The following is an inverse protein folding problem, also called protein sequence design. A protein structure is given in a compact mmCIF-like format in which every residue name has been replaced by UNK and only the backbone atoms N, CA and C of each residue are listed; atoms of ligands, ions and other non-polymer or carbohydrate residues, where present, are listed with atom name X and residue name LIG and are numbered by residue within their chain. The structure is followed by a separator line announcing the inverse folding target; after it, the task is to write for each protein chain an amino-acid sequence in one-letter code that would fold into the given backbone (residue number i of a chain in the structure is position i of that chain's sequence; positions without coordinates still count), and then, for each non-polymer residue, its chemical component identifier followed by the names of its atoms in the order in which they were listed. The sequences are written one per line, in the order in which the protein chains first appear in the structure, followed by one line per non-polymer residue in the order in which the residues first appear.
data_IF_164375683940
#
_entry.id   IF_164375683940
#
_cell.length_a   1.000
_cell.length_b   1.000
_cell.length_c   1.000
_cell.angle_alpha   90.00
_cell.angle_beta   90.00
_cell.angle_gamma   90.00
#
_symmetry.space_group_name_H-M   'P 1'
#
loop_
_entity.id
_entity.type
_entity.pdbx_description
1 polymer ?
#
# COMPACT_ATOMS: atom_id res chain seq x y z
N UNK A 1 5.82 15.15 12.80
CA UNK A 1 6.21 15.25 11.33
C UNK A 1 5.33 15.56 10.43
N UNK A 2 6.33 16.91 9.90
CA UNK A 2 5.27 17.67 8.85
C UNK A 2 5.57 17.03 7.33
N UNK A 3 4.73 16.06 7.16
CA UNK A 3 4.47 15.52 5.77
C UNK A 3 4.17 16.40 4.47
N UNK A 4 3.71 17.98 4.58
CA UNK A 4 3.18 18.70 3.67
C UNK A 4 3.99 18.53 2.06
N UNK A 5 4.79 17.85 1.68
CA UNK A 5 5.27 17.24 1.22
C UNK A 5 4.89 15.95 0.47
N UNK A 6 4.67 15.12 1.35
CA UNK A 6 4.73 13.15 0.31
C UNK A 6 4.13 13.26 -0.37
N UNK A 7 4.39 12.39 -1.45
CA UNK A 7 3.57 12.47 -2.91
C UNK A 7 2.01 11.45 -2.20
N UNK A 8 1.26 12.29 -2.84
CA UNK A 8 0.24 11.60 -2.61
C UNK A 8 -1.05 11.33 -3.24
N UNK A 9 -2.18 10.59 -3.30
CA UNK A 9 -2.65 10.40 -3.92
C UNK A 9 -4.50 9.86 -3.56
N UNK A 10 -5.47 9.88 -4.34
CA UNK A 10 -6.75 9.16 -3.85
C UNK A 10 -6.94 8.27 -4.07
N UNK A 11 -7.35 7.19 -3.50
CA UNK A 11 -7.67 5.46 -3.93
C UNK A 11 -7.94 5.49 -4.78
N UNK A 12 -9.01 6.46 -5.50
CA UNK A 12 -10.08 6.38 -6.33
C UNK A 12 -9.06 6.22 -8.15
N UNK A 13 -7.84 7.23 -7.64
CA UNK A 13 -6.92 7.53 -8.89
C UNK A 13 -6.07 6.74 -8.84
N UNK A 14 -5.39 5.45 -7.94
CA UNK A 14 -4.77 4.47 -8.40
C UNK A 14 -5.00 3.71 -9.44
N UNK A 15 -3.97 3.24 -10.26
CA UNK A 15 -4.02 2.71 -11.89
C UNK A 15 -4.48 1.64 -11.51
N UNK A 16 -5.20 0.09 -12.14
CA UNK A 16 -5.85 -0.67 -12.22
C UNK A 16 -4.48 -1.63 -12.28
N UNK A 17 -3.22 -1.61 -13.22
CA UNK A 17 -2.53 -2.03 -12.97
C UNK A 17 -0.85 -1.46 -12.14
N UNK A 18 -1.69 -0.71 -11.14
CA UNK A 18 -0.38 -0.07 -10.41
C UNK A 18 0.41 -1.00 -9.03
N UNK A 19 1.24 -0.72 -8.94
CA UNK A 19 2.34 -1.91 -8.17
C UNK A 19 1.49 -1.27 -6.63
N UNK A 20 0.74 -2.08 -6.05
CA UNK A 20 0.13 -1.53 -4.84
C UNK A 20 1.11 -2.43 -3.41
N UNK A 21 2.19 -1.43 -2.82
CA UNK A 21 2.91 -2.15 -1.71
C UNK A 21 1.51 -1.97 -0.84
N UNK A 22 0.83 -3.02 0.00
CA UNK A 22 0.07 -3.07 1.35
C UNK A 22 1.65 -3.31 2.59
N UNK A 23 1.35 -2.34 3.66
CA UNK A 23 2.25 -2.45 4.84
C UNK A 23 1.11 -2.48 6.06
N UNK A 24 0.21 -3.25 5.74
CA UNK A 24 -0.96 -3.99 6.86
C UNK A 24 -0.56 -5.05 7.58
N UNK A 25 -0.47 -5.58 8.92
CA UNK A 25 -0.10 -6.76 9.39
C UNK A 25 -1.02 -7.88 8.78
N UNK A 26 -0.61 -9.04 8.49
CA UNK A 26 -1.08 -9.84 7.99
C UNK A 26 -2.87 -10.56 8.56
N UNK A 27 -3.20 -9.92 9.50
CA UNK A 27 -4.94 -10.05 9.80
C UNK A 27 -5.57 -9.66 9.01
N UNK A 28 -4.47 -7.93 9.01
CA UNK A 28 -5.91 -6.94 7.98
C UNK A 28 -5.44 -7.49 6.56
N UNK A 29 -4.24 -7.93 6.20
CA UNK A 29 -3.92 -8.52 4.57
C UNK A 29 -5.45 -9.49 4.21
N UNK A 30 -5.40 -10.66 5.15
CA UNK A 30 -6.27 -11.79 5.03
C UNK A 30 -7.88 -11.61 5.09
N UNK A 31 -8.52 -10.34 5.48
CA UNK A 31 -9.57 -9.81 5.95
C UNK A 31 -10.11 -9.21 4.48
N UNK A 32 -9.12 -8.85 3.79
CA UNK A 32 -9.63 -7.91 2.23
C UNK A 32 -8.14 -6.80 1.77
N UNK A 33 -7.78 -7.46 0.62
CA UNK A 33 -6.59 -6.35 0.10
C UNK A 33 -6.84 -6.88 -1.11
N UNK A 34 -5.98 -5.58 -1.94
CA UNK A 34 -6.28 -5.33 -3.45
C UNK A 34 -5.79 -6.57 -4.38
N UNK A 35 -6.47 -7.04 -5.18
CA UNK A 35 -5.97 -7.85 -5.98
C UNK A 35 -4.49 -7.43 -6.77
N UNK A 36 -3.49 -8.63 -6.55
CA UNK A 36 -2.11 -8.12 -7.02
C UNK A 36 -0.95 -7.22 -6.49
N UNK A 37 -1.56 -6.80 -5.34
CA UNK A 37 -0.89 -6.14 -4.34
C UNK A 37 0.63 -6.76 -3.93
N UNK A 38 1.72 -6.10 -3.15
CA UNK A 38 3.08 -6.76 -2.96
C UNK A 38 2.83 -6.78 -1.24
N UNK A 39 2.82 -7.80 -0.55
CA UNK A 39 2.49 -7.49 1.15
C UNK A 39 3.58 -7.37 1.93
N UNK A 40 3.75 -6.82 2.31
CA UNK A 40 4.66 -6.50 3.39
C UNK A 40 4.50 -5.91 4.22
N UNK A 41 4.16 -6.48 5.50
CA UNK A 41 4.21 -6.15 7.11
C UNK A 41 4.59 -4.99 7.15
N UNK A 42 4.29 -3.65 7.75
CA UNK A 42 5.14 -2.33 8.43
C UNK A 42 6.34 -3.02 9.55
N UNK A 43 6.20 -4.68 10.44
CA UNK A 43 6.54 -4.71 11.35
C UNK A 43 7.50 -5.64 10.94
N UNK A 44 7.87 -6.39 9.26
CA UNK A 44 9.06 -6.81 8.53
C UNK A 44 9.08 -6.24 7.71
N UNK A 45 8.97 -4.65 7.49
CA UNK A 45 9.32 -4.01 6.32
C UNK A 45 10.85 -3.92 6.23
N UNK A 46 11.78 -3.74 7.33
CA UNK A 46 12.83 -3.15 6.79
C UNK A 46 14.01 -4.90 6.55
N UNK A 47 13.62 -5.91 7.18
CA UNK A 47 14.13 -6.97 6.60
C UNK A 47 13.53 -7.70 5.34
N UNK A 48 12.45 -7.30 4.90
CA UNK A 48 11.69 -7.61 3.90
C UNK A 48 12.13 -6.39 2.74
N UNK A 49 12.43 -5.36 2.91
CA UNK A 49 13.57 -4.16 2.20
C UNK A 49 13.13 -4.83 0.45
N UNK A 50 14.25 -5.69 0.37
CA UNK A 50 14.89 -6.89 -0.56
C UNK A 50 12.99 -6.72 -1.54
N UNK A 51 12.49 -7.07 -1.37
CA UNK A 51 11.57 -7.52 -1.56
C UNK A 51 10.44 -6.35 -2.88
N UNK A 52 10.79 -5.02 -1.89
CA UNK A 52 10.03 -3.78 -2.46
C UNK A 52 11.16 -3.51 -3.51
N UNK A 53 12.44 -3.40 -3.10
CA UNK A 53 13.08 -3.15 -4.44
C UNK A 53 13.46 -3.83 -5.83
N UNK A 54 13.18 -5.29 -5.25
CA UNK A 54 13.00 -6.22 -6.55
C UNK A 54 11.74 -5.47 -7.64
N UNK A 55 10.46 -5.50 -6.91
CA UNK A 55 8.94 -4.94 -7.07
C UNK A 55 9.38 -3.50 -8.04
N UNK A 56 9.76 -2.85 -7.43
CA UNK A 56 10.26 -1.48 -8.59
C UNK A 56 11.75 -1.45 -8.97
N UNK A 57 12.33 -2.42 -9.26
CA UNK A 57 13.32 -2.50 -10.29
C UNK A 57 13.04 -2.00 -11.56
N UNK A 58 12.64 -1.99 -11.70
CA UNK A 58 11.97 -1.78 -13.67
C UNK A 58 11.16 -0.44 -13.81
N UNK A 59 11.56 0.72 -12.50
CA UNK A 59 11.19 1.58 -12.58
C UNK A 59 9.51 1.83 -12.03
N UNK A 60 8.66 1.01 -12.03
CA UNK A 60 7.72 1.24 -11.52
C UNK A 60 7.35 1.96 -10.42
N UNK A 61 6.67 2.86 -10.47
CA UNK A 61 5.79 3.21 -8.64
C UNK A 61 5.15 2.67 -8.29
N UNK A 62 5.94 2.68 -6.66
CA UNK A 62 5.14 1.91 -5.41
C UNK A 62 3.75 3.12 -5.20
N UNK A 63 2.26 2.52 -4.76
CA UNK A 63 1.50 2.74 -4.53
C UNK A 63 1.14 2.58 -3.26
N UNK A 64 1.82 3.28 -1.93
CA UNK A 64 1.93 2.57 -0.64
C UNK A 64 0.40 3.02 0.01
N UNK A 65 -0.14 1.55 0.72
CA UNK A 65 -1.25 1.39 0.93
C UNK A 65 -1.42 0.70 2.45
N UNK A 66 -1.88 1.59 3.73
CA UNK A 66 -2.03 0.82 4.60
C UNK A 66 -3.73 1.33 4.77
N UNK A 67 -4.60 0.37 5.97
CA UNK A 67 -5.86 0.74 6.87
C UNK A 67 -6.14 2.34 6.20
N UNK A 68 -5.62 3.13 6.88
CA UNK A 68 -6.11 4.66 6.71
C UNK A 68 -5.22 5.67 6.21
N UNK A 69 -4.38 5.39 5.64
CA UNK A 69 -3.02 6.48 5.17
C UNK A 69 -1.64 6.68 6.42
N UNK A 70 -1.48 6.39 7.24
CA UNK A 70 -0.94 6.68 8.45
C UNK A 70 0.17 6.00 8.40
N UNK A 71 0.37 4.31 8.34
CA UNK A 71 1.60 3.91 7.89
C UNK A 71 2.06 3.94 6.96
N UNK A 72 1.26 3.96 5.98
CA UNK A 72 2.16 3.80 4.51
C UNK A 72 2.67 5.41 4.31
N UNK A 73 2.22 6.13 5.07
CA UNK A 73 2.27 7.61 4.79
C UNK A 73 4.48 7.81 5.64
N UNK A 74 4.21 6.96 6.07
CA UNK A 74 5.61 6.74 6.90
C UNK A 74 6.10 6.09 6.19
N UNK A 75 6.17 4.90 5.71
CA UNK A 75 6.82 3.85 4.30
C UNK A 75 6.83 4.43 3.16
N UNK A 76 6.50 5.76 2.55
CA UNK A 76 6.14 6.28 1.63
C UNK A 76 7.48 7.34 1.94
N UNK A 77 7.89 8.03 2.77
CA UNK A 77 8.39 8.81 2.99
C UNK A 77 9.79 8.32 3.16
N UNK A 78 9.83 6.97 3.97
CA UNK A 78 11.43 6.35 4.04
C UNK A 78 11.55 6.08 2.12
N UNK A 79 10.49 5.49 2.06
CA UNK A 79 10.96 5.05 -0.22
C UNK A 79 12.12 6.13 -0.73
N UNK A 80 10.81 7.41 -0.43
CA UNK A 80 11.26 8.67 -1.00
C UNK A 80 13.16 8.79 -0.89
N UNK A 81 13.29 8.75 0.62
CA UNK A 81 14.54 9.09 1.10
C UNK A 81 15.60 8.03 0.60
N UNK A 82 14.94 6.92 -0.27
CA UNK A 82 16.23 6.01 -0.39
C UNK A 82 16.14 6.24 -1.99
N UNK A 83 15.67 7.29 -2.44
CA UNK A 83 15.43 7.56 -4.21
C UNK A 83 14.44 6.65 -4.90
N UNK A 84 13.55 6.02 -4.15
CA UNK A 84 12.52 5.27 -4.88
C UNK A 84 11.30 6.50 -4.93
N UNK A 85 10.62 6.05 -6.28
CA UNK A 85 9.23 6.84 -6.86
C UNK A 85 8.02 5.80 -6.17
N UNK A 86 7.70 6.65 -4.86
CA UNK A 86 6.83 5.72 -3.78
C UNK A 86 5.76 6.76 -3.85
N UNK A 87 4.27 7.08 -3.50
CA UNK A 87 3.43 7.54 -3.50
C UNK A 87 2.40 6.79 -2.46
N UNK A 88 1.79 7.70 -1.21
CA UNK A 88 0.97 7.21 -0.58
C UNK A 88 -0.40 7.59 -1.08
N UNK A 89 -1.44 6.54 -0.98
CA UNK A 89 -2.49 6.33 -0.43
C UNK A 89 -3.23 6.80 0.79
N UNK A 90 -4.27 7.99 0.17
CA UNK A 90 -4.49 8.78 1.23
C UNK A 90 -6.22 7.69 0.92
N UNK A 91 -6.30 7.85 2.92
CA UNK A 91 -7.35 7.49 3.16
C UNK A 91 -7.14 5.78 3.53
N UNK A 92 -5.93 5.20 2.67
CA UNK A 92 -5.53 4.11 2.79
C UNK A 92 -6.62 2.84 2.38
N UNK A 93 -7.10 1.62 2.67
CA UNK A 93 -8.10 0.72 2.21
C UNK A 93 -9.70 0.82 2.53
N UNK A 94 -9.53 1.67 3.42
CA UNK A 94 -10.90 2.46 3.79
C UNK A 94 -11.33 2.99 2.72
N UNK A 95 -10.73 3.96 2.15
CA UNK A 95 -11.14 5.02 0.96
C UNK A 95 -11.14 4.08 -0.23
N UNK A 96 -9.82 3.21 -0.70
CA UNK A 96 -10.26 2.28 -1.33
C UNK A 96 -11.73 1.24 -1.70
N UNK A 97 -12.11 0.54 -0.16
CA UNK A 97 -13.81 0.10 -0.09
C UNK A 97 -14.74 1.08 -0.41
N UNK A 98 -14.51 2.35 -0.03
CA UNK A 98 -15.66 3.37 -0.20
C UNK A 98 -15.75 3.92 -1.37
N UNK A 99 -14.45 3.99 -2.46
CA UNK A 99 -14.96 4.10 -3.84
C UNK A 99 -15.13 2.81 -4.92
N UNK A 100 -15.20 1.88 -4.24
CA UNK A 100 -16.26 0.44 -4.89
C UNK A 100 -14.86 -0.38 -5.50
N UNK A 101 -14.15 -0.04 -5.24
CA UNK A 101 -12.86 -1.10 -6.09
C UNK A 101 -12.77 -1.84 -5.59
N UNK A 102 -12.31 -3.25 -6.40
CA UNK A 102 -12.02 -4.70 -6.62
C UNK A 102 -11.07 -4.65 -4.61
N UNK A 103 -11.46 -5.94 -4.14
CA UNK A 103 -10.86 -6.87 -3.28
C UNK A 103 -11.07 -8.04 -3.48
N UNK A 104 -9.79 -8.55 -2.87
CA UNK A 104 -10.07 -10.09 -2.91
C UNK A 104 -9.66 -10.36 -1.03
N UNK A 105 -9.79 -11.82 -1.08
CA UNK A 105 -10.00 -12.16 0.65
C UNK A 105 -9.51 -13.50 0.57
N UNK A 106 -8.17 -13.39 2.03
CA UNK A 106 -7.95 -15.09 1.69
C UNK A 106 -8.28 -15.78 2.83
N UNK A 107 -9.62 -15.40 3.05
CA UNK A 107 -10.86 -16.36 3.73
C UNK A 107 -11.87 -17.02 3.26
N UNK A 108 -11.79 -17.00 2.19
CA UNK A 108 -13.11 -17.56 1.44
C UNK A 108 -14.43 -16.87 1.32
N UNK A 109 -14.52 -15.52 2.02
CA UNK A 109 -15.82 -15.01 2.25
C UNK A 109 -15.59 -13.55 1.62
N UNK A 110 -16.50 -12.79 1.53
CA UNK A 110 -16.55 -11.25 0.96
C UNK A 110 -15.05 -10.52 1.75
N UNK A 111 -14.52 -9.98 0.61
CA UNK A 111 -13.40 -9.29 1.37
C UNK A 111 -14.06 -7.60 2.10
N UNK A 112 -13.32 -7.40 2.90
CA UNK A 112 -13.39 -6.34 4.19
C UNK A 112 -12.32 -5.69 4.51
N UNK A 113 -12.43 -4.44 5.11
CA UNK A 113 -11.60 -3.54 5.56
C UNK A 113 -11.37 -4.10 7.13
N UNK A 114 -10.56 -4.75 7.74
CA UNK A 114 -9.88 -4.80 8.94
C UNK A 114 -9.78 -4.02 9.58
#
# INVERSE_FOLDING_TARGET
MNFASLPTVDAASVPGDALVLDVREDDEWAAGHVEGALHVPMSEFVARFGEVTEAVADGRRAYVMCRVGGRSAQVTQYLVQQGIDAVNVDGGMLAWESAGRPMVSEHGGPAAVA
#
